data_IF_289278053273
#
_entry.id   IF_289278053273
#
_cell.length_a   1.000
_cell.length_b   1.000
_cell.length_c   1.000
_cell.angle_alpha   90.00
_cell.angle_beta   90.00
_cell.angle_gamma   90.00
#
_symmetry.space_group_name_H-M   'P 1'
#
loop_
_entity.id
_entity.type
_entity.pdbx_description
1 polymer ?
#
# COMPACT_ATOMS: atom_id res chain seq x y z
N UNK A 1 15.79 -5.64 5.89
CA UNK A 1 14.91 -4.64 5.25
C UNK A 1 15.43 -4.82 4.04
N UNK A 2 13.88 -4.40 3.00
CA UNK A 2 14.38 -4.02 1.58
C UNK A 2 15.44 -3.04 1.07
N UNK A 3 16.34 -3.07 0.63
CA UNK A 3 17.32 -2.31 0.16
C UNK A 3 17.02 -1.24 -0.45
N UNK A 4 17.39 0.18 -0.01
CA UNK A 4 17.08 1.34 -0.01
C UNK A 4 16.85 1.87 -1.98
N UNK A 5 18.02 1.16 -2.57
CA UNK A 5 17.40 1.21 -4.06
C UNK A 5 16.09 0.57 -4.79
N UNK A 6 15.81 -0.40 -3.82
CA UNK A 6 14.58 -0.75 -4.40
C UNK A 6 13.14 -0.17 -3.81
N UNK A 7 13.57 0.85 -3.17
CA UNK A 7 12.58 1.56 -2.60
C UNK A 7 11.91 2.77 -3.50
N UNK A 8 10.59 3.00 -3.04
CA UNK A 8 10.23 4.09 -4.10
C UNK A 8 10.34 5.67 -2.84
N UNK A 9 10.92 6.50 -2.64
CA UNK A 9 10.41 7.71 -1.61
C UNK A 9 9.44 7.94 -1.66
N UNK A 10 8.38 7.77 -2.04
CA UNK A 10 7.04 8.49 -2.14
C UNK A 10 6.10 6.77 -1.45
N UNK A 11 6.79 6.02 -1.54
CA UNK A 11 6.19 4.93 -1.00
C UNK A 11 5.65 3.52 -1.87
N UNK A 12 6.29 2.10 -1.29
CA UNK A 12 6.39 0.96 -1.61
C UNK A 12 7.67 1.06 -2.34
N UNK A 13 7.32 -0.38 -3.42
CA UNK A 13 8.42 -0.68 -4.02
C UNK A 13 9.16 0.57 -5.44
N UNK A 14 10.06 0.50 -5.96
CA UNK A 14 9.82 1.31 -7.21
C UNK A 14 10.12 -0.39 -8.29
N UNK A 15 9.93 0.70 -9.75
CA UNK A 15 10.43 -0.60 -10.91
C UNK A 15 11.35 -2.07 -10.76
N UNK A 16 12.86 -1.49 -10.35
CA UNK A 16 13.89 -2.37 -9.82
C UNK A 16 13.83 -3.06 -9.08
N UNK A 17 12.79 -2.45 -7.47
CA UNK A 17 12.73 -3.39 -6.71
C UNK A 17 11.28 -4.69 -7.01
N UNK A 18 10.36 -4.46 -7.98
CA UNK A 18 9.11 -5.14 -8.41
C UNK A 18 9.85 -6.19 -9.44
N UNK A 19 10.84 -5.57 -9.81
CA UNK A 19 11.83 -6.98 -10.85
C UNK A 19 13.05 -7.53 -10.30
N UNK A 20 13.29 -7.29 -8.97
CA UNK A 20 14.26 -7.67 -8.24
C UNK A 20 13.47 -9.02 -7.69
N UNK A 21 11.99 -8.64 -7.18
CA UNK A 21 11.48 -9.60 -6.54
C UNK A 21 10.92 -10.57 -7.76
N UNK A 22 10.89 -10.31 -8.56
CA UNK A 22 10.38 -11.01 -9.75
C UNK A 22 11.39 -12.42 -10.59
N UNK A 23 12.20 -11.57 -10.16
CA UNK A 23 13.81 -12.57 -10.69
C UNK A 23 14.32 -13.38 -9.78
N UNK A 24 13.95 -12.88 -8.23
CA UNK A 24 14.79 -13.60 -6.85
C UNK A 24 14.06 -14.57 -6.42
N UNK A 25 12.59 -13.96 -6.45
CA UNK A 25 11.42 -15.15 -5.71
C UNK A 25 10.25 -15.19 -7.13
N UNK A 26 10.64 -15.34 -7.80
CA UNK A 26 9.24 -15.60 -9.07
C UNK A 26 7.54 -14.75 -9.04
N UNK A 27 8.02 -13.17 -7.88
CA UNK A 27 6.98 -12.87 -7.40
C UNK A 27 6.00 -11.48 -8.05
N UNK A 28 5.03 -11.64 -8.70
CA UNK A 28 4.20 -10.78 -9.78
C UNK A 28 4.14 -9.52 -9.00
N UNK A 29 4.46 -8.55 -8.11
CA UNK A 29 4.44 -7.32 -7.45
C UNK A 29 3.43 -6.52 -8.55
N UNK A 30 2.50 -5.73 -8.42
CA UNK A 30 1.89 -5.05 -8.65
C UNK A 30 2.37 -3.80 -7.78
N UNK A 31 2.12 -2.55 -9.03
CA UNK A 31 2.41 -1.04 -8.91
C UNK A 31 0.63 -0.62 -7.37
N UNK A 32 1.40 -0.14 -6.60
CA UNK A 32 0.14 0.85 -6.34
C UNK A 32 -1.22 1.21 -6.78
N UNK A 33 -2.29 0.83 -6.14
CA UNK A 33 -3.55 1.95 -6.59
C UNK A 33 -3.78 3.22 -6.09
N UNK A 34 -3.57 4.57 -6.66
CA UNK A 34 -3.41 5.14 -6.36
C UNK A 34 -5.45 5.83 -6.72
N UNK A 35 -5.91 5.73 -7.96
CA UNK A 35 -6.67 6.39 -8.03
C UNK A 35 -8.36 5.15 -7.49
N UNK A 36 -9.23 5.32 -7.15
CA UNK A 36 -10.34 4.11 -7.44
C UNK A 36 -11.03 3.65 -8.28
N UNK A 37 -10.53 2.63 -8.82
CA UNK A 37 -11.25 2.02 -9.73
C UNK A 37 -12.44 1.30 -9.52
N UNK A 38 -13.23 1.32 -10.81
CA UNK A 38 -14.88 0.69 -10.74
C UNK A 38 -14.88 -0.35 -10.06
N UNK A 39 -16.10 -0.53 -9.02
CA UNK A 39 -16.35 -1.93 -8.42
C UNK A 39 -16.17 -2.74 -9.01
N UNK A 40 -15.82 -4.15 -8.31
CA UNK A 40 -15.91 -5.49 -9.13
C UNK A 40 -14.91 -5.37 -9.94
N UNK A 41 -14.23 -4.64 -9.94
CA UNK A 41 -12.61 -5.11 -11.16
C UNK A 41 -12.04 -5.26 -9.90
N UNK A 42 -10.70 -6.48 -10.57
CA UNK A 42 -9.45 -6.84 -9.74
C UNK A 42 -9.14 -5.85 -9.05
N UNK A 43 -8.36 -5.06 -9.89
CA UNK A 43 -7.90 -3.52 -9.10
C UNK A 43 -8.47 -2.84 -7.78
N UNK A 44 -9.77 -2.77 -8.23
CA UNK A 44 -10.79 -2.58 -6.89
C UNK A 44 -10.39 -3.50 -5.88
N UNK A 45 -10.81 -4.91 -5.91
CA UNK A 45 -10.56 -5.80 -4.81
C UNK A 45 -8.91 -5.71 -4.19
N UNK A 46 -7.90 -5.12 -4.93
CA UNK A 46 -7.13 -5.41 -4.71
C UNK A 46 -6.47 -4.00 -3.29
N UNK A 47 -6.84 -3.01 -4.00
CA UNK A 47 -7.23 -1.75 -3.09
C UNK A 47 -7.89 -1.63 -2.01
N UNK A 48 -8.98 -2.74 -1.75
CA UNK A 48 -9.89 -3.37 -0.54
C UNK A 48 -8.96 -4.41 0.28
N UNK A 49 -8.17 -4.93 -0.55
CA UNK A 49 -7.32 -5.46 0.75
C UNK A 49 -6.22 -5.22 0.77
N UNK A 50 -5.80 -4.03 0.06
CA UNK A 50 -4.55 -3.14 0.76
C UNK A 50 -4.93 -2.45 1.92
N UNK A 51 -6.37 -1.97 1.88
CA UNK A 51 -6.21 -1.10 2.80
C UNK A 51 -6.95 -2.09 3.88
N UNK A 52 -7.57 -2.86 4.52
CA UNK A 52 -8.18 -3.66 4.86
C UNK A 52 -6.28 -4.20 5.73
N UNK A 53 -5.46 -4.61 5.56
CA UNK A 53 -4.38 -5.11 5.70
C UNK A 53 -3.40 -3.89 6.74
N UNK A 54 -3.30 -2.71 5.78
CA UNK A 54 -2.51 -1.28 6.70
C UNK A 54 -3.68 -0.87 7.38
N UNK A 55 -4.70 -0.76 7.48
CA UNK A 55 -5.77 -0.04 8.39
C UNK A 55 -5.53 -0.80 9.49
N UNK A 56 -4.89 -2.38 9.95
CA UNK A 56 -4.68 -2.84 11.31
C UNK A 56 -3.66 -3.29 11.53
N UNK A 57 -2.51 -2.62 10.89
CA UNK A 57 -1.24 -2.58 11.05
C UNK A 57 -0.49 -1.46 12.02
N UNK A 58 0.21 -2.19 12.73
CA UNK A 58 0.48 -1.22 14.58
C UNK A 58 1.58 -0.38 13.55
N UNK A 59 1.72 0.55 14.59
CA UNK A 59 2.75 1.84 13.72
C UNK A 59 2.66 3.22 13.63
N UNK A 60 3.53 4.45 14.09
CA UNK A 60 3.13 5.33 13.91
C UNK A 60 3.12 6.04 12.52
N UNK A 61 2.00 6.85 12.07
CA UNK A 61 1.93 7.91 10.89
C UNK A 61 2.97 8.76 10.45
N UNK A 62 4.03 9.25 11.78
CA UNK A 62 4.91 10.22 11.53
C UNK A 62 6.06 9.30 12.69
N UNK A 63 7.27 9.64 11.39
CA UNK A 63 8.56 9.46 12.38
C UNK A 63 8.77 10.68 13.84
N UNK A 64 10.27 10.52 14.78
CA UNK A 64 10.58 11.08 16.03
C UNK A 64 10.59 12.64 15.27
N UNK A 65 11.04 12.69 14.13
CA UNK A 65 10.93 14.23 13.63
C UNK A 65 10.14 14.85 12.78
N UNK A 66 8.92 14.28 13.06
CA UNK A 66 7.40 14.70 12.53
C UNK A 66 6.93 14.17 10.92
N UNK A 67 8.45 13.45 10.15
CA UNK A 67 8.41 13.41 8.74
C UNK A 67 7.19 11.77 8.59
N UNK A 68 6.86 11.79 7.57
CA UNK A 68 5.66 10.61 7.31
C UNK A 68 6.42 9.50 7.17
N UNK A 69 6.20 8.16 7.95
CA UNK A 69 6.87 6.74 8.09
C UNK A 69 6.60 6.18 6.81
N UNK A 70 7.47 4.95 6.65
CA UNK A 70 7.16 4.00 5.31
C UNK A 70 5.61 3.34 5.13
N UNK A 71 5.07 3.72 6.54
CA UNK A 71 3.33 3.02 6.29
C UNK A 71 2.69 4.27 5.76
N UNK A 72 3.11 5.49 6.52
CA UNK A 72 2.32 6.41 5.69
C UNK A 72 2.62 6.75 4.59
N UNK A 73 3.82 6.64 3.89
CA UNK A 73 3.68 7.06 2.54
C UNK A 73 3.81 5.92 1.32
N UNK A 74 3.30 4.66 2.20
CA UNK A 74 2.50 3.32 1.39
C UNK A 74 1.15 3.75 1.41
N UNK A 75 1.01 4.10 2.44
CA UNK A 75 -0.53 4.73 2.72
C UNK A 75 -1.23 5.76 1.24
N UNK A 76 -0.14 6.51 1.05
CA UNK A 76 -0.37 8.00 0.30
C UNK A 76 -0.21 7.22 -1.05
N UNK A 77 0.98 6.41 -1.24
CA UNK A 77 0.84 5.76 -2.60
C UNK A 77 -0.18 4.85 -3.12
N UNK A 78 -1.13 4.37 -2.18
CA UNK A 78 -2.38 4.04 -2.39
C UNK A 78 -3.56 4.60 -2.70
N UNK A 79 -3.22 5.80 -2.44
CA UNK A 79 -4.11 7.40 -2.57
C UNK A 79 -5.29 7.34 -1.34
N UNK A 80 -4.77 6.67 0.20
CA UNK A 80 -5.41 6.84 1.61
C UNK A 80 -4.29 8.11 2.33
N UNK A 81 -5.18 8.93 2.98
CA UNK A 81 -4.50 9.93 3.59
C UNK A 81 -3.69 9.53 5.38
N UNK A 82 -4.48 8.50 6.12
CA UNK A 82 -3.99 7.92 7.24
C UNK A 82 -4.66 6.17 6.88
N UNK A 83 -4.62 5.77 8.21
CA UNK A 83 -4.47 4.82 8.43
C UNK A 83 -6.47 4.29 8.56
N UNK A 84 -7.29 5.35 9.19
CA UNK A 84 -8.16 5.41 9.32
C UNK A 84 -9.28 5.99 8.15
N UNK A 85 -8.92 6.90 7.11
CA UNK A 85 -9.07 6.40 5.53
C UNK A 85 -9.54 5.29 4.56
N UNK A 86 -8.17 4.29 5.34
CA UNK A 86 -7.68 3.09 4.99
C UNK A 86 -8.96 2.47 5.27
N UNK A 87 -8.71 2.21 6.66
CA UNK A 87 -9.89 1.62 7.63
C UNK A 87 -11.59 1.52 6.47
N UNK A 88 -11.68 2.85 6.99
CA UNK A 88 -13.12 3.61 6.36
C UNK A 88 -13.37 2.75 5.15
N UNK A 89 -12.40 3.22 4.04
CA UNK A 89 -12.57 2.45 2.95
C UNK A 89 -12.81 0.65 2.94
N UNK A 90 -11.88 0.38 3.20
CA UNK A 90 -11.59 -1.41 4.03
C UNK A 90 -13.44 -1.95 4.37
N UNK A 91 -13.79 -0.98 5.59
CA UNK A 91 -14.97 -1.57 6.59
C UNK A 91 -16.40 -1.18 5.25
N UNK A 92 -16.31 0.10 4.38
CA UNK A 92 -17.52 0.39 3.46
C UNK A 92 -17.85 -0.61 2.12
N UNK A 93 -15.99 -1.64 1.82
CA UNK A 93 -16.10 -2.45 0.64
C UNK A 93 -15.56 -3.64 0.98
N UNK A 94 -15.21 -4.19 2.07
CA UNK A 94 -15.81 -5.19 2.50
C UNK A 94 -16.76 -5.94 1.63
N UNK A 95 -16.51 -7.33 1.32
CA UNK A 95 -17.16 -8.17 1.15
C UNK A 95 -18.00 -8.52 2.35
N UNK A 96 -19.32 -8.53 3.02
CA UNK A 96 -20.17 -9.35 3.90
C UNK A 96 -20.42 -10.49 3.12
N UNK A 97 -19.27 -11.21 4.27
CA UNK A 97 -19.35 -12.87 4.37
C UNK A 97 -21.31 -12.54 5.04
#
# INVERSE_FOLDING_TARGET
MVKKAFQNPEGGLNQKGRDHFKKKEGSNLKPPVKKTPPKGTAEFKRKVSFAARFAGMKGPMKDDKGRPTRKALALRAWGFRNEESARNFANTHKAKV
#
